data_IF_324607296392
#
_entry.id   IF_324607296392
#
_cell.length_a   1.000
_cell.length_b   1.000
_cell.length_c   1.000
_cell.angle_alpha   90.00
_cell.angle_beta   90.00
_cell.angle_gamma   90.00
#
_symmetry.space_group_name_H-M   'P 1'
#
loop_
_entity.id
_entity.type
_entity.pdbx_description
1 polymer ?
#
# COMPACT_ATOMS: atom_id res chain seq x y z
N UNK A 1 -30.69 48.87 38.04
CA UNK A 1 -31.17 48.42 38.22
C UNK A 1 -31.99 48.39 37.10
N UNK A 2 -32.36 47.40 35.62
CA UNK A 2 -32.39 47.43 34.24
C UNK A 2 -31.33 47.29 33.62
N UNK A 3 -30.94 45.87 32.99
CA UNK A 3 -30.49 45.64 31.52
C UNK A 3 -31.76 44.72 30.63
N UNK A 4 -31.88 45.26 29.99
CA UNK A 4 -32.74 45.29 28.78
C UNK A 4 -32.35 43.89 28.12
N UNK A 5 -33.77 43.18 28.13
CA UNK A 5 -33.79 41.77 27.29
C UNK A 5 -33.09 41.71 26.05
N UNK A 6 -32.21 41.17 25.70
CA UNK A 6 -31.43 40.20 24.45
C UNK A 6 -32.74 39.75 23.80
N UNK A 7 -33.00 40.86 22.86
CA UNK A 7 -33.54 40.70 21.69
C UNK A 7 -33.34 39.70 20.34
N UNK A 8 -34.18 38.49 20.78
CA UNK A 8 -33.77 37.37 19.86
C UNK A 8 -33.69 37.84 18.43
N UNK A 9 -32.69 37.88 17.64
CA UNK A 9 -32.82 38.33 16.14
C UNK A 9 -33.29 37.17 15.41
N UNK A 10 -34.33 37.09 15.19
CA UNK A 10 -34.89 36.02 13.95
C UNK A 10 -34.30 34.64 13.87
N UNK A 11 -35.33 34.14 14.62
CA UNK A 11 -34.99 32.63 14.39
C UNK A 11 -35.36 32.08 12.97
N UNK A 12 -34.34 31.25 12.32
CA UNK A 12 -34.36 30.93 10.91
C UNK A 12 -35.38 30.01 10.72
N UNK A 13 -36.54 30.03 10.30
CA UNK A 13 -37.55 28.82 10.05
C UNK A 13 -36.87 27.96 8.74
N UNK A 14 -36.19 26.84 9.06
CA UNK A 14 -36.06 26.03 8.20
C UNK A 14 -37.29 25.44 7.96
N UNK A 15 -37.98 25.74 6.83
CA UNK A 15 -39.43 25.34 6.37
C UNK A 15 -39.34 23.98 5.42
N UNK A 16 -38.17 23.28 5.49
CA UNK A 16 -37.71 22.06 4.19
C UNK A 16 -37.74 21.13 5.08
N UNK A 17 -38.42 19.71 5.06
CA UNK A 17 -38.44 18.67 5.92
C UNK A 17 -36.45 17.97 5.40
N UNK A 18 -36.23 17.20 6.67
CA UNK A 18 -34.97 17.40 6.72
C UNK A 18 -34.37 15.74 5.75
N UNK A 19 -33.34 16.55 5.17
CA UNK A 19 -33.05 15.58 4.28
C UNK A 19 -32.27 14.42 4.41
N UNK A 20 -32.90 12.93 5.20
CA UNK A 20 -32.27 11.86 5.77
C UNK A 20 -31.28 11.55 4.83
N UNK A 21 -31.11 11.60 3.47
CA UNK A 21 -29.68 11.64 2.65
C UNK A 21 -28.45 11.89 3.62
N UNK A 22 -28.53 13.57 3.96
CA UNK A 22 -27.34 13.71 4.28
C UNK A 22 -26.38 13.85 5.10
N UNK A 23 -27.29 13.32 6.48
CA UNK A 23 -26.57 12.72 7.60
C UNK A 23 -25.89 11.27 7.12
N UNK A 24 -26.89 10.63 6.54
CA UNK A 24 -26.13 8.77 5.87
C UNK A 24 -24.60 9.43 5.11
N UNK A 25 -25.07 10.15 3.97
CA UNK A 25 -23.86 10.54 3.11
C UNK A 25 -22.28 11.34 4.31
N UNK A 26 -22.99 12.33 5.39
CA UNK A 26 -21.69 12.69 6.25
C UNK A 26 -20.82 11.50 7.05
N UNK A 27 -22.02 10.62 7.65
CA UNK A 27 -21.84 9.21 8.31
C UNK A 27 -20.58 8.40 7.38
N UNK A 28 -21.07 8.22 6.07
CA UNK A 28 -20.26 7.30 4.67
C UNK A 28 -18.87 8.14 4.80
N UNK A 29 -18.70 9.48 4.80
CA UNK A 29 -17.84 10.23 4.47
C UNK A 29 -16.75 10.46 5.70
N UNK A 30 -17.48 9.87 7.09
CA UNK A 30 -16.61 9.57 8.20
C UNK A 30 -16.01 8.25 8.00
N UNK A 31 -16.93 7.83 8.20
CA UNK A 31 -16.17 5.89 7.84
C UNK A 31 -14.88 5.82 7.01
N UNK A 32 -15.24 6.47 5.47
CA UNK A 32 -14.45 6.53 4.55
C UNK A 32 -12.71 7.05 5.37
N UNK A 33 -12.97 8.35 6.00
CA UNK A 33 -11.76 8.49 6.55
C UNK A 33 -11.16 8.06 7.71
N UNK A 34 -11.92 7.37 8.45
CA UNK A 34 -11.32 6.71 9.59
C UNK A 34 -10.98 5.50 8.46
N UNK A 35 -11.30 4.82 7.87
CA UNK A 35 -11.05 3.29 6.70
C UNK A 35 -9.59 3.84 6.43
N UNK A 36 -9.30 5.09 5.65
CA UNK A 36 -8.22 5.77 4.99
C UNK A 36 -7.39 6.10 5.89
N UNK A 37 -7.44 6.22 6.93
CA UNK A 37 -6.41 6.47 8.31
C UNK A 37 -5.73 5.34 8.48
N UNK A 38 -6.54 4.19 8.74
CA UNK A 38 -6.05 3.07 9.65
C UNK A 38 -6.00 1.82 8.63
N UNK A 39 -6.24 1.62 7.06
CA UNK A 39 -6.22 0.85 6.79
C UNK A 39 -4.88 0.49 5.14
N UNK A 40 -4.60 -0.26 4.70
CA UNK A 40 -4.16 -0.52 3.56
C UNK A 40 -4.78 -0.45 2.33
N UNK A 41 -6.00 -0.96 2.79
CA UNK A 41 -6.63 -1.66 1.19
C UNK A 41 -6.56 -0.28 0.00
N UNK A 42 -6.65 -0.81 -0.94
CA UNK A 42 -6.59 0.16 -2.11
C UNK A 42 -7.49 0.98 -1.99
N UNK A 43 -7.87 2.07 -2.28
CA UNK A 43 -8.63 3.23 -2.48
C UNK A 43 -10.12 2.42 -2.96
N UNK A 44 -10.27 1.70 -4.14
CA UNK A 44 -11.42 1.29 -4.74
C UNK A 44 -11.74 0.23 -3.48
N UNK A 45 -11.24 -0.51 -2.84
CA UNK A 45 -11.91 -1.14 -2.09
C UNK A 45 -12.57 -0.33 -0.54
N UNK A 46 -11.59 0.65 -0.50
CA UNK A 46 -12.56 1.50 0.68
C UNK A 46 -13.79 2.40 0.10
N UNK A 47 -13.74 2.69 -0.87
CA UNK A 47 -14.71 3.19 -1.27
C UNK A 47 -16.01 2.57 -1.81
N UNK A 48 -16.13 1.52 -2.27
CA UNK A 48 -16.53 0.41 -2.44
C UNK A 48 -17.55 -0.05 -1.49
N UNK A 49 -16.73 -0.36 0.00
CA UNK A 49 -17.18 -0.32 1.21
C UNK A 49 -17.92 -0.20 2.04
N UNK A 50 -17.83 1.82 1.52
CA UNK A 50 -18.47 2.82 2.30
C UNK A 50 -19.87 2.26 1.34
N UNK A 51 -19.57 2.53 0.46
CA UNK A 51 -21.02 3.09 -0.51
C UNK A 51 -22.10 1.74 -0.83
N UNK A 52 -21.22 0.24 -0.41
CA UNK A 52 -22.12 -1.03 -0.13
C UNK A 52 -22.89 -0.89 0.59
N UNK A 53 -22.50 0.03 1.88
CA UNK A 53 -23.38 0.41 2.97
C UNK A 53 -24.66 1.49 3.20
N UNK A 54 -24.50 1.88 2.22
CA UNK A 54 -25.62 3.12 2.12
C UNK A 54 -26.86 2.69 1.18
N UNK A 55 -27.95 3.43 1.62
CA UNK A 55 -28.71 3.52 1.11
C UNK A 55 -28.66 3.92 -0.77
N UNK A 56 -29.67 3.36 -1.69
CA UNK A 56 -29.18 3.35 -2.82
C UNK A 56 -29.56 5.26 -3.50
N UNK A 57 -30.64 6.06 -2.64
CA UNK A 57 -31.20 7.41 -2.84
C UNK A 57 -30.41 7.70 -2.15
N UNK A 58 -28.95 7.51 -0.91
CA UNK A 58 -28.22 8.48 -0.54
C UNK A 58 -26.47 8.27 -1.29
N UNK A 59 -26.54 6.96 -1.59
CA UNK A 59 -25.42 7.07 -2.39
C UNK A 59 -25.54 7.91 -4.09
N UNK A 60 -26.54 8.57 -4.62
CA UNK A 60 -26.63 9.42 -5.53
C UNK A 60 -25.67 10.68 -5.49
N UNK A 61 -26.04 11.13 -4.24
CA UNK A 61 -25.53 12.41 -3.67
C UNK A 61 -23.80 12.37 -2.91
N UNK A 62 -23.50 11.69 -3.30
CA UNK A 62 -22.15 11.11 -3.40
C UNK A 62 -21.16 11.49 -4.08
N UNK A 63 -20.06 12.24 -3.91
CA UNK A 63 -18.64 12.77 -4.83
C UNK A 63 -18.12 11.79 -6.03
N UNK A 64 -18.04 12.30 -7.09
CA UNK A 64 -17.62 11.13 -7.89
C UNK A 64 -16.73 9.90 -7.19
N UNK A 65 -16.29 8.82 -7.74
CA UNK A 65 -14.71 8.06 -7.50
C UNK A 65 -13.61 8.67 -7.54
N UNK A 66 -13.08 9.73 -8.50
CA UNK A 66 -11.84 10.66 -8.47
C UNK A 66 -12.23 11.19 -7.12
N UNK A 67 -12.90 11.68 -7.07
CA UNK A 67 -12.75 13.07 -5.90
C UNK A 67 -12.81 12.03 -4.41
N UNK A 68 -13.43 10.90 -4.65
CA UNK A 68 -13.38 9.93 -2.74
C UNK A 68 -12.35 9.77 -3.08
N UNK A 69 -11.51 8.94 -4.16
CA UNK A 69 -9.91 8.09 -4.17
C UNK A 69 -8.74 9.10 -4.19
N UNK A 70 -9.33 10.29 -4.58
CA UNK A 70 -8.29 11.38 -4.39
C UNK A 70 -8.34 11.91 -2.18
N UNK A 71 -9.00 11.85 -2.10
CA UNK A 71 -9.34 12.19 -0.90
C UNK A 71 -8.87 10.86 0.36
N UNK A 72 -8.93 9.72 -0.09
CA UNK A 72 -8.28 8.40 0.86
C UNK A 72 -6.87 8.93 0.45
N UNK A 73 -6.73 9.08 -0.60
CA UNK A 73 -4.87 9.18 -0.88
C UNK A 73 -4.47 10.25 0.20
N UNK A 74 -4.89 11.27 -0.02
CA UNK A 74 -4.30 12.37 0.75
C UNK A 74 -4.63 12.53 2.07
N UNK A 75 -5.66 11.74 2.82
CA UNK A 75 -5.87 10.74 4.06
C UNK A 75 -4.50 10.42 4.37
N UNK A 76 -4.04 9.01 3.38
CA UNK A 76 -2.97 8.38 3.84
C UNK A 76 -1.93 9.26 3.60
N UNK A 77 -1.44 10.34 2.58
CA UNK A 77 -0.53 11.04 2.83
C UNK A 77 -0.39 12.07 3.98
N UNK A 78 -1.65 12.44 4.93
CA UNK A 78 -1.30 12.95 5.98
C UNK A 78 -1.35 12.50 7.84
N UNK A 79 -1.90 11.16 7.03
CA UNK A 79 -2.29 10.50 8.46
C UNK A 79 -1.14 9.31 8.64
N UNK A 80 -0.53 9.03 7.38
CA UNK A 80 1.37 8.22 7.26
C UNK A 80 2.00 9.20 6.66
N UNK A 81 3.13 9.27 7.96
CA UNK A 81 4.37 9.89 7.42
C UNK A 81 4.69 8.91 6.63
N UNK A 82 4.49 8.98 5.06
CA UNK A 82 4.50 8.21 4.01
C UNK A 82 5.83 8.81 3.14
N UNK A 83 6.86 8.34 3.38
CA UNK A 83 8.27 8.96 2.51
C UNK A 83 8.00 9.74 1.81
N UNK A 84 8.24 10.56 1.36
CA UNK A 84 8.49 11.67 0.01
C UNK A 84 8.94 10.21 -1.14
N UNK A 85 8.14 10.24 -2.59
CA UNK A 85 8.60 9.28 -3.15
C UNK A 85 9.87 9.49 -3.80
N UNK A 86 11.02 8.58 -3.05
CA UNK A 86 12.09 9.06 -3.34
C UNK A 86 12.54 9.54 -4.91
N UNK A 87 13.38 9.84 -5.59
CA UNK A 87 13.97 10.52 -6.74
C UNK A 87 14.94 9.87 -7.27
N UNK A 88 16.10 9.46 -5.93
CA UNK A 88 17.32 8.49 -6.07
C UNK A 88 17.00 7.32 -5.36
N UNK A 89 18.21 6.49 -5.56
CA UNK A 89 18.23 4.99 -5.37
C UNK A 89 19.13 5.37 -3.79
N UNK A 90 19.79 6.62 -3.96
CA UNK A 90 20.77 6.76 -2.80
C UNK A 90 19.07 7.42 -1.59
N UNK A 91 18.25 7.77 -2.07
CA UNK A 91 17.65 8.54 -1.26
C UNK A 91 16.06 7.85 -0.60
N UNK A 92 15.98 6.00 -1.35
CA UNK A 92 15.30 5.15 -1.07
C UNK A 92 15.77 4.41 0.00
N UNK A 93 14.85 4.74 1.30
CA UNK A 93 14.84 4.35 2.31
C UNK A 93 13.91 3.17 2.65
N UNK A 94 13.91 2.21 2.92
CA UNK A 94 12.96 0.69 2.81
C UNK A 94 12.55 0.74 4.27
N UNK A 95 11.62 1.12 4.99
CA UNK A 95 10.69 0.91 6.53
C UNK A 95 10.85 -0.25 6.82
N UNK A 96 11.01 -0.01 8.01
CA UNK A 96 11.45 -1.36 8.58
C UNK A 96 10.62 -2.67 9.27
N UNK A 97 8.80 -1.36 8.68
CA UNK A 97 7.77 -2.34 8.73
C UNK A 97 7.60 -3.26 7.15
N UNK A 98 8.71 -3.04 6.70
CA UNK A 98 8.62 -4.12 5.04
C UNK A 98 9.64 -5.05 5.28
N UNK A 99 10.80 -4.47 6.08
CA UNK A 99 11.83 -5.69 6.26
C UNK A 99 11.23 -7.12 6.49
N UNK A 100 10.38 -7.09 7.31
CA UNK A 100 9.57 -8.31 7.86
C UNK A 100 8.38 -8.78 7.62
N UNK A 101 7.87 -9.75 7.75
CA UNK A 101 6.81 -10.42 7.40
C UNK A 101 5.87 -10.08 8.44
N UNK A 102 4.17 -10.58 7.75
CA UNK A 102 3.20 -10.29 8.55
C UNK A 102 3.02 -10.58 10.37
N UNK A 103 3.82 -12.21 10.09
CA UNK A 103 4.36 -12.70 11.56
C UNK A 103 5.73 -11.96 11.98
N UNK A 104 6.00 -11.01 11.63
CA UNK A 104 7.62 -10.17 12.54
C UNK A 104 8.72 -11.33 12.15
N UNK A 105 9.01 -12.24 11.00
CA UNK A 105 9.82 -13.00 10.91
C UNK A 105 11.04 -12.04 9.54
N UNK A 106 12.13 -12.35 9.84
CA UNK A 106 12.91 -11.30 8.67
C UNK A 106 12.58 -11.76 7.37
N UNK A 107 12.37 -10.85 6.45
CA UNK A 107 12.13 -11.04 5.08
C UNK A 107 13.35 -10.23 4.80
N UNK A 108 13.53 -9.15 4.53
CA UNK A 108 14.62 -8.65 3.60
C UNK A 108 15.86 -9.08 4.32
N UNK A 109 16.17 -9.93 3.31
CA UNK A 109 17.80 -11.23 3.39
C UNK A 109 19.08 -10.60 3.09
N UNK A 110 19.00 -9.30 2.08
CA UNK A 110 20.21 -8.47 1.56
C UNK A 110 19.27 -7.38 0.94
N UNK A 111 20.01 -6.43 1.02
CA UNK A 111 19.72 -4.61 -0.01
C UNK A 111 21.70 -4.16 0.60
N UNK A 112 21.86 -4.04 -0.90
CA UNK A 112 23.88 -4.14 -0.72
C UNK A 112 23.97 -2.21 -0.75
N UNK A 113 22.64 -1.33 -0.70
CA UNK A 113 22.51 -0.19 -0.52
C UNK A 113 23.53 0.51 -1.66
N UNK A 114 23.72 -0.30 -3.10
CA UNK A 114 24.30 0.65 -4.05
C UNK A 114 23.32 1.67 -4.67
N UNK A 115 23.82 3.21 -4.74
CA UNK A 115 23.80 4.11 -5.11
C UNK A 115 22.84 4.03 -6.96
N UNK A 116 23.06 3.67 -7.32
CA UNK A 116 23.49 3.21 -9.16
C UNK A 116 22.90 2.10 -9.67
N UNK A 117 22.85 0.46 -8.47
CA UNK A 117 23.29 -0.58 -9.05
C UNK A 117 22.46 -0.97 -7.28
N UNK A 118 21.32 -0.84 -7.10
CA UNK A 118 21.02 -1.13 -5.84
C UNK A 118 20.35 -2.85 -6.13
N UNK A 119 19.74 -3.73 -5.40
CA UNK A 119 19.68 -4.85 -5.48
C UNK A 119 19.06 -5.35 -4.33
N UNK A 120 17.98 -5.99 -4.33
CA UNK A 120 17.60 -6.04 -2.40
C UNK A 120 16.51 -7.45 -2.69
N UNK A 121 16.90 -8.35 -1.84
CA UNK A 121 16.65 -9.50 -2.01
C UNK A 121 15.61 -10.06 -0.64
N UNK A 122 14.56 -10.43 -1.14
CA UNK A 122 13.69 -10.57 -0.02
C UNK A 122 13.15 -12.33 0.05
N UNK A 123 13.74 -12.81 0.93
CA UNK A 123 13.27 -14.25 1.60
C UNK A 123 13.20 -14.92 2.78
N UNK A 124 12.54 -15.81 3.53
CA UNK A 124 12.83 -15.61 4.53
C UNK A 124 13.83 -17.14 4.63
N UNK A 125 14.59 -17.54 5.94
CA UNK A 125 15.31 -18.73 6.19
C UNK A 125 14.87 -19.60 5.52
N UNK A 126 13.41 -19.93 6.35
CA UNK A 126 12.83 -20.95 5.60
C UNK A 126 12.90 -21.30 4.18
N UNK A 127 12.04 -20.08 3.38
CA UNK A 127 12.21 -20.25 2.19
C UNK A 127 13.58 -20.89 1.08
N UNK A 128 14.72 -20.17 1.57
CA UNK A 128 16.06 -20.38 1.33
C UNK A 128 16.40 -22.09 1.64
N UNK A 129 16.07 -22.49 2.40
CA UNK A 129 16.45 -23.82 2.90
C UNK A 129 15.17 -24.35 2.22
N UNK A 130 14.15 -24.43 1.88
CA UNK A 130 12.98 -24.90 1.21
C UNK A 130 13.55 -25.40 -0.82
N UNK A 131 13.81 -24.05 -0.89
CA UNK A 131 14.62 -23.87 -2.12
C UNK A 131 15.41 -24.49 -2.49
N UNK A 132 16.61 -24.67 -1.61
CA UNK A 132 17.86 -25.51 -1.47
C UNK A 132 17.80 -26.85 -1.37
N UNK A 133 15.98 -27.21 -1.25
CA UNK A 133 15.54 -28.93 -1.37
C UNK A 133 14.64 -29.19 -2.40
N UNK A 134 14.39 -28.16 -3.41
CA UNK A 134 13.49 -28.45 -4.70
C UNK A 134 14.48 -28.85 -5.81
N UNK A 135 14.18 -30.25 -6.49
CA UNK A 135 15.11 -30.37 -7.56
C UNK A 135 15.49 -29.34 -8.72
N UNK A 136 13.95 -28.54 -9.19
CA UNK A 136 14.16 -27.69 -10.21
C UNK A 136 13.50 -26.28 -9.61
N UNK A 137 14.22 -24.91 -10.08
CA UNK A 137 14.41 -23.58 -9.90
C UNK A 137 14.14 -23.36 -11.06
N UNK A 138 12.91 -22.70 -11.43
CA UNK A 138 11.74 -21.72 -12.18
C UNK A 138 12.40 -19.94 -11.86
N UNK A 139 13.06 -19.12 -12.68
CA UNK A 139 13.08 -17.92 -12.46
C UNK A 139 12.26 -16.94 -13.49
N UNK A 140 11.88 -16.06 -13.25
CA UNK A 140 11.05 -15.25 -13.88
C UNK A 140 11.61 -13.58 -13.36
N UNK A 141 11.97 -12.60 -14.69
CA UNK A 141 11.97 -11.28 -14.47
C UNK A 141 10.74 -10.39 -15.22
N UNK A 142 9.77 -9.29 -14.50
CA UNK A 142 8.97 -8.78 -14.57
C UNK A 142 9.63 -7.42 -14.86
N UNK A 143 9.57 -6.41 -15.84
CA UNK A 143 9.82 -5.62 -16.07
C UNK A 143 8.79 -4.35 -15.91
N UNK A 144 7.72 -4.57 -16.56
CA UNK A 144 6.25 -3.60 -16.86
C UNK A 144 5.52 -2.97 -15.71
N UNK A 145 5.77 -3.85 -14.40
CA UNK A 145 5.36 -3.54 -12.65
C UNK A 145 6.42 -2.97 -12.22
N UNK A 146 7.78 -2.71 -12.42
CA UNK A 146 8.32 -2.24 -11.49
C UNK A 146 8.31 -0.86 -10.57
N UNK A 147 8.33 -1.02 -9.91
CA UNK A 147 8.39 0.68 -9.16
C UNK A 147 9.56 1.67 -9.69
N UNK A 148 8.93 2.97 -9.65
CA UNK A 148 10.16 4.04 -10.29
C UNK A 148 11.71 3.36 -9.19
N UNK A 149 12.25 3.78 -9.91
CA UNK A 149 13.76 3.66 -9.67
C UNK A 149 14.48 2.13 -9.94
N UNK A 150 13.64 1.14 -10.28
CA UNK A 150 13.62 -0.20 -10.09
C UNK A 150 13.74 -0.61 -11.89
N UNK A 151 14.27 -1.71 -12.11
CA UNK A 151 14.17 -1.64 -13.66
C UNK A 151 13.50 -3.37 -13.94
N UNK A 152 13.47 -3.96 -12.81
CA UNK A 152 13.08 -5.42 -12.59
C UNK A 152 12.36 -5.99 -11.30
N UNK A 153 11.50 -6.69 -11.66
CA UNK A 153 10.90 -7.56 -10.22
C UNK A 153 11.59 -9.21 -10.49
N UNK A 154 12.47 -9.65 -10.06
CA UNK A 154 12.97 -11.39 -10.53
C UNK A 154 12.41 -12.16 -9.49
N UNK A 155 11.60 -12.95 -9.46
CA UNK A 155 11.42 -14.14 -8.63
C UNK A 155 12.08 -15.69 -9.35
N UNK A 156 12.46 -16.36 -7.92
CA UNK A 156 12.61 -17.97 -7.73
C UNK A 156 12.19 -18.25 -7.19
N UNK A 157 11.53 -19.21 -7.84
CA UNK A 157 10.53 -20.03 -7.81
C UNK A 157 10.86 -21.82 -7.65
N UNK A 158 10.74 -22.40 -6.23
CA UNK A 158 11.19 -23.55 -6.39
C UNK A 158 9.70 -24.72 -6.50
N UNK A 159 10.32 -25.84 -7.23
CA UNK A 159 9.19 -27.15 -7.24
C UNK A 159 9.48 -28.05 -6.48
N UNK A 160 8.46 -28.54 -5.84
CA UNK A 160 8.36 -29.24 -5.26
C UNK A 160 7.16 -30.30 -4.71
N UNK A 161 6.87 -32.03 -4.78
CA UNK A 161 5.87 -32.43 -5.32
C UNK A 161 4.75 -31.96 -6.28
N UNK A 162 5.15 -31.26 -7.51
CA UNK A 162 4.83 -30.79 -8.23
C UNK A 162 4.02 -29.58 -8.16
N UNK A 163 4.31 -29.05 -7.00
CA UNK A 163 3.75 -27.77 -6.82
C UNK A 163 4.78 -26.34 -6.52
N UNK A 164 4.83 -25.49 -7.24
CA UNK A 164 5.24 -24.30 -7.30
C UNK A 164 5.62 -23.38 -6.28
N UNK A 165 6.26 -22.68 -6.06
CA UNK A 165 6.22 -21.75 -4.69
C UNK A 165 7.20 -20.46 -4.96
N UNK A 166 6.71 -19.22 -5.35
CA UNK A 166 7.58 -18.15 -5.34
C UNK A 166 8.53 -18.22 -4.06
N UNK A 167 9.56 -18.39 -3.56
CA UNK A 167 10.58 -18.54 -2.71
C UNK A 167 11.40 -17.02 -2.34
N UNK A 168 11.69 -16.36 -3.58
CA UNK A 168 12.73 -15.50 -3.44
C UNK A 168 12.21 -14.37 -4.56
N UNK A 169 12.09 -13.01 -3.70
CA UNK A 169 12.08 -12.01 -4.60
C UNK A 169 12.64 -11.07 -4.74
N UNK A 170 13.41 -10.18 -5.76
CA UNK A 170 14.48 -9.74 -5.95
C UNK A 170 14.11 -8.16 -6.75
N UNK A 171 14.56 -7.22 -5.90
CA UNK A 171 13.95 -5.69 -6.79
C UNK A 171 15.31 -5.51 -6.55
N UNK A 172 15.41 -5.25 -8.36
CA UNK A 172 16.88 -4.85 -8.57
C UNK A 172 16.89 -3.76 -9.61
N UNK A 173 17.43 -2.51 -9.45
CA UNK A 173 18.01 -1.21 -10.68
C UNK A 173 18.32 -1.30 -11.79
N UNK A 174 19.13 -2.51 -12.00
CA UNK A 174 19.91 -2.91 -13.33
C UNK A 174 19.49 -4.61 -13.92
N UNK A 175 19.80 -4.61 -14.87
CA UNK A 175 19.24 -5.98 -15.48
C UNK A 175 20.36 -6.32 -16.18
N UNK A 176 21.83 -6.61 -15.62
CA UNK A 176 22.68 -7.03 -16.00
C UNK A 176 23.25 -7.80 -15.32
N UNK A 177 24.69 -8.53 -15.88
CA UNK A 177 25.53 -9.55 -14.95
C UNK A 177 25.85 -9.34 -14.06
N UNK A 178 26.29 -8.22 -13.58
CA UNK A 178 27.30 -8.14 -12.08
C UNK A 178 25.50 -7.79 -10.97
N UNK A 179 24.20 -7.70 -11.67
CA UNK A 179 23.08 -7.46 -10.81
C UNK A 179 23.01 -9.30 -10.00
N UNK A 180 23.04 -10.27 -11.59
CA UNK A 180 22.73 -11.59 -11.96
C UNK A 180 23.37 -11.94 -10.47
N UNK A 181 24.59 -12.07 -10.67
CA UNK A 181 26.35 -12.29 -10.12
C UNK A 181 26.11 -12.21 -8.60
N UNK A 182 25.96 -11.17 -8.21
CA UNK A 182 25.75 -10.24 -6.95
C UNK A 182 24.53 -10.82 -6.20
N UNK A 183 23.42 -10.94 -7.30
CA UNK A 183 22.08 -12.42 -6.49
C UNK A 183 22.25 -13.07 -5.82
N UNK A 184 23.33 -14.24 -7.16
CA UNK A 184 23.59 -15.92 -6.96
C UNK A 184 23.88 -15.61 -6.06
N UNK A 185 25.81 -14.91 -5.61
CA UNK A 185 26.53 -14.96 -4.76
C UNK A 185 25.90 -14.76 -3.48
N UNK A 186 24.90 -13.72 -2.83
CA UNK A 186 24.40 -13.75 -1.56
C UNK A 186 23.40 -14.95 -1.79
N UNK A 187 22.57 -15.74 -2.66
CA UNK A 187 21.85 -16.45 -2.15
C UNK A 187 22.78 -17.93 -1.85
N UNK A 188 24.21 -17.79 -2.12
CA UNK A 188 24.74 -19.21 -1.83
C UNK A 188 25.56 -18.72 -0.34
N UNK A 189 25.49 -17.76 0.27
CA UNK A 189 26.02 -17.55 1.54
C UNK A 189 24.43 -17.56 2.92
N UNK A 190 22.84 -17.62 2.21
CA UNK A 190 21.82 -17.57 3.26
C UNK A 190 21.71 -17.89 3.02
#
# INVERSE_FOLDING_TARGET
>A
MTTKEAEVLKVSVHSHVADKRKPEVRKALSNMREKAATSSSPSRRVIRNVIAGMSKTAAVQMKSYETLSRNVRRIRQKGNSLPSVPVTLADFILPEEYMVTLEGQQFLLHDNKDPFRRTMIFATKENISFLAHCDEWYMDGTFDICPPLFSQLYTIHGRRNNLHFPLVYVLASKKDYFTYEGLFNQLKVA
#
